data_IF_632894524588
#
_entry.id   IF_632894524588
#
_cell.length_a   1.000
_cell.length_b   1.000
_cell.length_c   1.000
_cell.angle_alpha   90.00
_cell.angle_beta   90.00
_cell.angle_gamma   90.00
#
_symmetry.space_group_name_H-M   'P 1'
#
loop_
_entity.id
_entity.type
_entity.pdbx_description
1 polymer ?
#
# COMPACT_ATOMS: atom_id res chain seq x y z
N UNK A 1 -25.21 -2.17 -14.29
CA UNK A 1 -24.96 -2.23 -15.91
C UNK A 1 -26.18 -1.37 -16.66
N UNK A 2 -27.22 -1.80 -16.41
CA UNK A 2 -28.79 -1.34 -16.94
C UNK A 2 -29.30 -0.03 -16.58
N UNK A 3 -29.07 0.66 -15.34
CA UNK A 3 -29.21 1.41 -14.87
C UNK A 3 -28.66 3.05 -15.34
N UNK A 4 -27.29 2.55 -15.79
CA UNK A 4 -26.22 3.74 -16.09
C UNK A 4 -26.74 4.08 -17.41
N UNK A 5 -26.97 2.72 -18.69
CA UNK A 5 -26.83 3.25 -19.66
C UNK A 5 -28.20 4.08 -19.40
N UNK A 6 -29.58 3.77 -19.17
CA UNK A 6 -31.13 4.76 -19.29
C UNK A 6 -30.52 6.06 -18.68
N UNK A 7 -29.83 5.93 -17.72
CA UNK A 7 -29.11 7.73 -17.23
C UNK A 7 -28.66 8.47 -18.67
N UNK A 8 -27.25 7.40 -19.13
CA UNK A 8 -27.01 7.91 -20.13
C UNK A 8 -27.46 8.57 -21.42
N UNK A 9 -28.55 7.33 -21.70
CA UNK A 9 -29.53 7.88 -23.32
C UNK A 9 -30.59 8.83 -22.74
N UNK A 10 -31.03 9.44 -22.02
CA UNK A 10 -32.12 10.11 -21.00
C UNK A 10 -32.57 11.40 -22.17
N UNK A 11 -31.65 11.87 -22.75
CA UNK A 11 -31.60 12.75 -23.70
C UNK A 11 -31.83 12.36 -25.42
N UNK A 12 -31.65 11.07 -25.43
CA UNK A 12 -31.80 11.35 -26.91
C UNK A 12 -34.02 10.21 -26.97
N UNK A 13 -33.86 8.90 -26.04
CA UNK A 13 -34.96 8.46 -25.18
C UNK A 13 -35.77 8.44 -24.71
N UNK A 14 -36.94 8.52 -24.35
CA UNK A 14 -37.83 8.57 -23.18
C UNK A 14 -37.72 7.68 -22.12
N UNK A 15 -37.47 7.68 -21.09
CA UNK A 15 -37.08 6.81 -20.03
C UNK A 15 -38.13 5.68 -20.03
N UNK A 16 -39.48 5.77 -20.52
CA UNK A 16 -40.52 4.63 -20.50
C UNK A 16 -39.72 3.55 -21.22
N UNK A 17 -39.56 3.82 -22.95
CA UNK A 17 -38.93 3.22 -23.41
C UNK A 17 -37.58 2.85 -23.51
N UNK A 18 -36.92 3.44 -22.31
CA UNK A 18 -35.46 2.28 -22.29
C UNK A 18 -36.01 1.58 -21.20
N UNK A 19 -36.17 1.98 -20.13
CA UNK A 19 -36.46 0.89 -19.09
C UNK A 19 -37.58 -0.44 -19.37
N UNK A 20 -38.62 -0.45 -20.57
CA UNK A 20 -39.30 -1.51 -21.30
C UNK A 20 -37.73 -2.07 -21.83
N UNK A 21 -37.14 -1.77 -23.14
CA UNK A 21 -36.37 -2.58 -23.91
C UNK A 21 -35.23 -3.34 -23.08
N UNK A 22 -35.09 -2.79 -21.84
CA UNK A 22 -34.09 -3.16 -20.75
C UNK A 22 -35.20 -4.35 -20.08
N UNK A 23 -36.07 -4.48 -19.73
CA UNK A 23 -36.60 -5.20 -18.94
C UNK A 23 -36.77 -4.73 -17.41
N UNK A 24 -36.82 -3.39 -17.46
CA UNK A 24 -37.00 -2.21 -15.84
C UNK A 24 -37.97 -1.78 -15.40
N UNK A 25 -38.52 -2.42 -13.98
CA UNK A 25 -39.59 -1.27 -14.06
C UNK A 25 -39.03 0.13 -13.51
N UNK A 26 -39.72 1.39 -14.14
CA UNK A 26 -39.70 2.40 -14.20
C UNK A 26 -39.97 3.14 -12.91
N UNK A 27 -40.67 2.77 -11.38
CA UNK A 27 -40.26 2.92 -10.22
C UNK A 27 -39.04 2.23 -9.50
N UNK A 28 -38.10 1.18 -10.13
CA UNK A 28 -36.86 0.69 -10.03
C UNK A 28 -35.69 1.69 -10.49
N UNK A 29 -35.98 1.86 -11.48
CA UNK A 29 -34.86 3.71 -12.00
C UNK A 29 -35.40 5.18 -11.38
N UNK A 30 -36.52 4.88 -11.04
CA UNK A 30 -36.69 6.41 -10.29
C UNK A 30 -36.05 6.32 -8.91
N UNK A 31 -36.04 5.02 -8.27
CA UNK A 31 -35.89 4.92 -7.00
C UNK A 31 -34.45 4.65 -7.10
N UNK A 32 -33.44 4.23 -7.90
CA UNK A 32 -32.10 4.34 -8.40
C UNK A 32 -31.63 5.42 -8.38
N UNK A 33 -32.61 5.94 -8.97
CA UNK A 33 -32.30 7.66 -9.39
C UNK A 33 -32.11 8.71 -8.38
N UNK A 34 -33.30 8.42 -7.51
CA UNK A 34 -33.06 9.22 -6.47
C UNK A 34 -32.71 9.20 -5.11
N UNK A 35 -32.04 7.59 -4.69
CA UNK A 35 -30.47 7.29 -4.03
C UNK A 35 -29.99 8.41 -4.13
N UNK A 36 -29.99 9.17 -2.72
CA UNK A 36 -29.13 10.58 -2.31
C UNK A 36 -27.22 9.52 -2.97
N UNK A 37 -26.44 10.31 -2.87
CA UNK A 37 -25.48 10.12 -3.06
C UNK A 37 -24.87 9.85 -1.60
N UNK A 38 -24.43 8.78 -1.62
CA UNK A 38 -24.29 7.91 -0.26
C UNK A 38 -23.41 9.03 0.45
N UNK A 39 -23.84 9.70 1.70
CA UNK A 39 -23.80 10.60 3.00
C UNK A 39 -22.65 10.21 3.35
N UNK A 40 -21.62 10.42 3.07
CA UNK A 40 -20.17 9.99 4.21
C UNK A 40 -20.52 10.68 5.44
N UNK A 41 -20.77 9.99 7.11
CA UNK A 41 -20.48 10.14 8.08
C UNK A 41 -19.57 11.18 8.33
N UNK A 42 -19.75 12.20 9.21
CA UNK A 42 -18.14 13.39 9.79
C UNK A 42 -17.35 12.15 10.41
N UNK A 43 -17.58 11.40 10.93
CA UNK A 43 -15.96 10.58 11.34
C UNK A 43 -15.62 9.87 10.36
N UNK A 44 -15.96 9.20 9.51
CA UNK A 44 -15.22 8.57 8.20
C UNK A 44 -14.76 10.10 7.56
N UNK A 45 -15.40 10.92 7.50
CA UNK A 45 -14.95 12.17 7.14
C UNK A 45 -13.43 12.83 7.30
N UNK A 46 -13.32 12.79 8.62
CA UNK A 46 -12.28 13.09 9.63
C UNK A 46 -11.54 11.76 9.32
N UNK A 47 -11.56 10.95 8.98
CA UNK A 47 -10.68 9.60 9.00
C UNK A 47 -10.12 9.65 7.71
N UNK A 48 -11.21 9.85 6.42
CA UNK A 48 -9.91 9.77 5.56
C UNK A 48 -9.49 11.11 5.02
N UNK A 49 -9.60 12.27 5.27
CA UNK A 49 -8.82 13.31 5.82
C UNK A 49 -7.47 13.01 6.43
N UNK A 50 -7.25 12.15 7.51
CA UNK A 50 -6.33 11.97 8.39
C UNK A 50 -5.25 10.94 7.53
N UNK A 51 -6.22 9.91 7.09
CA UNK A 51 -5.19 9.04 5.92
C UNK A 51 -4.54 9.74 4.86
N UNK A 52 -5.45 10.63 4.23
CA UNK A 52 -4.57 11.50 3.26
C UNK A 52 -3.54 12.22 3.55
N UNK A 53 -3.50 12.81 4.78
CA UNK A 53 -2.51 13.66 5.42
C UNK A 53 -1.43 12.48 5.66
N UNK A 54 -1.27 11.38 6.19
CA UNK A 54 -0.05 10.21 7.05
C UNK A 54 -0.01 9.77 5.78
N UNK A 55 -1.06 9.68 4.69
CA UNK A 55 0.18 8.91 2.96
C UNK A 55 0.99 10.17 2.37
N UNK A 56 0.44 11.21 2.31
CA UNK A 56 1.90 12.09 1.59
C UNK A 56 2.71 12.33 2.90
N UNK A 57 2.89 12.74 4.17
CA UNK A 57 3.79 12.90 5.16
C UNK A 57 5.00 11.51 4.59
N UNK A 58 3.96 10.85 4.75
CA UNK A 58 4.93 8.94 3.79
C UNK A 58 5.67 9.28 2.79
N UNK A 59 5.67 10.37 2.27
CA UNK A 59 5.45 10.29 0.65
C UNK A 59 4.95 8.99 -0.29
N UNK A 60 4.09 8.61 -0.26
CA UNK A 60 3.18 7.57 -0.51
C UNK A 60 3.61 6.16 -0.53
N UNK A 61 4.22 5.88 0.41
CA UNK A 61 5.24 4.99 1.46
C UNK A 61 4.05 4.25 1.97
N UNK A 62 3.37 4.65 2.86
CA UNK A 62 2.16 3.36 3.67
C UNK A 62 1.22 2.83 3.42
N UNK A 63 1.45 1.59 3.65
CA UNK A 63 0.78 0.11 3.51
C UNK A 63 -0.52 0.17 4.07
N UNK A 64 -1.10 -0.60 4.01
CA UNK A 64 -2.52 -0.48 5.10
C UNK A 64 -2.11 -1.35 6.55
N UNK A 65 -0.87 -1.44 6.86
CA UNK A 65 -0.60 -2.45 7.74
C UNK A 65 -0.55 -0.75 9.25
N UNK A 66 0.74 -0.48 8.17
CA UNK A 66 1.06 0.93 8.91
C UNK A 66 0.49 2.15 9.21
N UNK A 67 -0.19 2.28 8.18
CA UNK A 67 -1.48 2.83 7.92
C UNK A 67 -2.62 3.04 9.49
N UNK A 68 -2.94 1.91 9.29
CA UNK A 68 -3.85 1.36 10.50
C UNK A 68 -3.22 1.58 11.99
N UNK A 69 -1.70 1.29 11.69
CA UNK A 69 -1.05 1.44 13.29
C UNK A 69 -1.04 2.90 13.65
N UNK A 70 -0.52 3.77 12.78
CA UNK A 70 -0.40 4.76 12.60
C UNK A 70 -1.34 5.53 13.16
N UNK A 71 -2.84 5.55 12.37
CA UNK A 71 -4.75 5.49 13.00
C UNK A 71 -4.93 5.26 14.19
N UNK A 72 -4.52 4.26 15.00
CA UNK A 72 -4.53 3.74 16.31
C UNK A 72 -3.58 4.26 17.32
N UNK A 73 -2.44 4.75 16.77
CA UNK A 73 -1.19 5.34 17.52
C UNK A 73 -2.18 6.81 17.65
N UNK A 74 -2.96 7.57 16.88
CA UNK A 74 -4.09 8.26 17.14
C UNK A 74 -5.01 8.30 17.81
N UNK A 75 -5.29 7.42 18.23
CA UNK A 75 -6.62 6.90 19.01
C UNK A 75 -7.90 6.82 18.30
N UNK A 76 -7.66 6.29 17.10
CA UNK A 76 -8.82 6.00 15.92
C UNK A 76 -8.83 4.16 15.62
N UNK A 77 -10.10 3.99 16.07
CA UNK A 77 -10.60 2.82 16.33
C UNK A 77 -10.64 2.58 14.38
N UNK A 78 -9.81 1.60 14.52
CA UNK A 78 -9.79 1.15 12.79
C UNK A 78 -9.21 -0.09 12.70
N UNK A 79 -10.09 -1.26 11.82
CA UNK A 79 -9.54 -2.40 11.95
C UNK A 79 -8.56 -2.81 10.20
N UNK A 80 -7.71 -3.64 9.99
CA UNK A 80 -6.83 -3.95 8.31
C UNK A 80 -8.22 -3.83 7.59
N UNK A 81 -9.48 -4.52 7.58
CA UNK A 81 -10.21 -4.49 6.57
C UNK A 81 -10.81 -3.56 6.24
N UNK A 82 -11.24 -2.43 7.48
CA UNK A 82 -11.82 -0.50 7.05
C UNK A 82 -10.64 -0.52 6.26
N UNK A 83 -9.19 0.01 6.85
CA UNK A 83 -8.20 0.41 6.05
C UNK A 83 -7.85 0.70 4.62
N UNK A 84 -7.51 -1.36 4.47
CA UNK A 84 -7.59 -1.42 3.01
C UNK A 84 -8.94 -1.01 1.63
N UNK A 85 -10.17 -1.17 2.26
CA UNK A 85 -11.46 -0.55 2.14
C UNK A 85 -11.30 0.92 1.40
N UNK A 86 -11.01 1.69 2.63
CA UNK A 86 -10.92 3.41 2.65
C UNK A 86 -9.36 3.48 1.69
N UNK A 87 -8.44 3.12 1.96
CA UNK A 87 -7.41 3.36 0.73
C UNK A 87 -7.49 2.89 -0.52
N UNK A 88 -8.56 2.21 -0.64
CA UNK A 88 -8.81 1.38 -2.51
C UNK A 88 -9.74 2.63 -2.47
N UNK A 89 -10.86 3.24 -2.30
CA UNK A 89 -11.95 4.31 -2.14
C UNK A 89 -11.02 5.87 -2.30
N UNK A 90 -10.21 5.73 -1.25
CA UNK A 90 -9.11 7.17 -1.32
C UNK A 90 -8.00 6.70 -2.74
N UNK A 91 -8.11 6.12 -3.32
CA UNK A 91 -7.04 5.86 -4.39
C UNK A 91 -5.14 5.93 -3.78
N UNK A 92 -5.32 5.91 -2.09
CA UNK A 92 -4.26 5.89 -2.03
C UNK A 92 -3.15 4.62 -2.27
N UNK A 93 -2.25 4.55 -3.62
CA UNK A 93 -1.57 3.67 -4.16
C UNK A 93 0.07 3.79 -3.53
N UNK A 94 0.41 2.49 -2.46
CA UNK A 94 1.81 2.52 -2.59
C UNK A 94 2.97 2.27 -3.71
N UNK A 95 3.72 3.83 -3.34
CA UNK A 95 4.80 3.79 -4.74
C UNK A 95 5.90 3.31 -3.88
N UNK A 96 6.19 2.28 -4.55
CA UNK A 96 7.91 1.94 -3.67
C UNK A 96 8.70 2.62 -4.67
N UNK A 97 9.63 3.07 -3.64
CA UNK A 97 10.92 3.83 -5.09
C UNK A 97 11.74 2.94 -5.53
N UNK A 98 11.48 3.55 -7.03
CA UNK A 98 12.69 2.70 -7.68
C UNK A 98 14.29 2.72 -7.31
N UNK A 99 14.70 1.48 -7.35
CA UNK A 99 16.22 1.28 -7.23
C UNK A 99 17.07 2.61 -7.87
N UNK A 100 17.77 3.43 -7.77
CA UNK A 100 18.87 4.15 -7.86
C UNK A 100 19.99 3.68 -8.35
N UNK A 101 20.31 2.41 -8.27
CA UNK A 101 21.53 1.74 -9.30
C UNK A 101 20.95 0.41 -8.34
N UNK A 102 21.56 -0.53 -9.03
CA UNK A 102 21.29 -1.97 -8.98
C UNK A 102 23.02 -2.26 -9.28
N UNK A 103 23.51 -2.36 -7.52
CA UNK A 103 24.73 -3.11 -7.15
C UNK A 103 24.86 -4.43 -7.66
N UNK A 104 23.83 -5.25 -7.32
CA UNK A 104 23.94 -6.58 -7.42
C UNK A 104 23.08 -7.41 -8.83
N UNK A 105 24.08 -7.71 -9.98
CA UNK A 105 23.08 -8.85 -10.80
C UNK A 105 23.08 -10.11 -10.14
N UNK A 106 21.70 -10.46 -9.64
CA UNK A 106 21.70 -11.93 -9.63
C UNK A 106 21.45 -12.86 -10.75
N UNK A 107 21.21 -12.46 -11.56
CA UNK A 107 20.73 -13.14 -13.32
C UNK A 107 21.89 -13.00 -13.66
N UNK A 108 23.28 -13.78 -13.34
CA UNK A 108 24.15 -13.66 -13.95
C UNK A 108 24.75 -15.31 -14.41
N UNK A 109 25.22 -15.95 -15.13
CA UNK A 109 25.22 -17.67 -15.47
C UNK A 109 26.84 -17.90 -14.62
N UNK A 110 27.68 -17.09 -13.51
CA UNK A 110 28.69 -17.26 -13.18
C UNK A 110 28.44 -18.44 -12.04
N UNK A 111 28.99 -19.41 -11.70
CA UNK A 111 29.11 -20.29 -10.07
C UNK A 111 28.73 -19.42 -9.14
N UNK A 112 27.65 -20.27 -8.70
CA UNK A 112 26.97 -19.14 -7.26
C UNK A 112 27.20 -20.04 -6.41
N UNK A 113 27.82 -20.05 -5.13
CA UNK A 113 28.34 -20.11 -4.25
C UNK A 113 27.12 -21.09 -3.41
N UNK A 114 27.25 -21.93 -2.46
CA UNK A 114 26.14 -22.90 -2.05
C UNK A 114 25.83 -21.64 -0.69
N UNK A 115 24.27 -21.50 -0.80
CA UNK A 115 24.07 -20.62 0.53
C UNK A 115 24.32 -21.24 2.01
N UNK A 116 25.24 -21.61 2.87
CA UNK A 116 25.73 -22.10 3.63
C UNK A 116 24.81 -22.26 4.99
N UNK A 117 24.35 -20.82 4.71
CA UNK A 117 24.28 -20.38 6.47
C UNK A 117 22.41 -19.84 6.09
N UNK A 118 21.61 -20.48 5.12
CA UNK A 118 20.35 -19.99 4.95
C UNK A 118 19.61 -19.34 6.20
N UNK A 119 19.72 -18.63 5.81
CA UNK A 119 19.32 -17.65 7.51
C UNK A 119 19.09 -18.52 8.75
N UNK A 120 20.01 -19.42 9.30
CA UNK A 120 20.56 -19.28 10.17
C UNK A 120 21.32 -18.03 10.79
N UNK A 121 20.68 -17.68 11.83
CA UNK A 121 21.72 -16.57 12.76
C UNK A 121 21.62 -17.16 14.05
N UNK A 122 21.43 -17.96 14.19
CA UNK A 122 21.74 -18.52 15.63
C UNK A 122 22.38 -19.83 15.92
N UNK A 123 24.20 -19.96 15.43
CA UNK A 123 25.17 -21.07 15.50
C UNK A 123 25.09 -21.31 17.00
N UNK A 124 25.67 -22.65 17.07
CA UNK A 124 25.34 -23.21 18.11
C UNK A 124 26.84 -22.46 19.15
N UNK A 125 27.84 -22.96 18.18
CA UNK A 125 29.16 -22.32 19.16
C UNK A 125 29.72 -21.06 18.57
N UNK A 126 30.67 -20.03 19.10
CA UNK A 126 31.64 -19.28 18.64
C UNK A 126 32.48 -19.01 17.10
N UNK A 127 32.62 -18.45 16.16
CA UNK A 127 33.39 -18.90 15.01
C UNK A 127 32.74 -19.80 14.37
N UNK A 128 31.65 -19.89 14.31
CA UNK A 128 30.82 -20.71 13.19
C UNK A 128 30.40 -19.58 12.03
N UNK A 129 29.96 -18.82 12.54
CA UNK A 129 29.21 -17.79 11.06
C UNK A 129 29.53 -16.48 11.51
N UNK A 130 29.96 -15.63 10.56
CA UNK A 130 30.25 -14.01 10.74
C UNK A 130 29.55 -13.55 10.24
N UNK A 131 29.03 -12.48 10.61
CA UNK A 131 28.41 -11.36 9.75
C UNK A 131 29.32 -10.29 9.34
N UNK A 132 29.03 -9.63 7.82
CA UNK A 132 30.11 -8.63 7.24
C UNK A 132 28.99 -7.65 6.62
N UNK A 133 29.54 -6.18 7.14
CA UNK A 133 29.11 -5.30 5.97
C UNK A 133 29.76 -4.57 6.11
N UNK A 134 29.83 -3.23 4.71
CA UNK A 134 30.40 -2.08 4.53
C UNK A 134 29.68 -1.09 4.85
N UNK A 135 29.78 0.15 5.39
CA UNK A 135 29.00 1.23 5.31
C UNK A 135 29.98 2.01 5.11
N UNK A 136 29.56 3.54 5.00
CA UNK A 136 30.04 4.55 4.40
C UNK A 136 29.91 5.99 5.21
N UNK A 137 30.59 6.60 6.45
CA UNK A 137 30.45 7.23 6.94
C UNK A 137 31.15 8.74 6.59
N UNK A 138 30.25 9.91 6.65
CA UNK A 138 30.36 10.90 6.34
C UNK A 138 30.79 11.52 7.44
N UNK A 139 32.41 12.62 7.38
CA UNK A 139 33.00 13.30 8.61
C UNK A 139 33.74 14.54 7.77
N UNK A 140 34.17 15.47 9.06
CA UNK A 140 34.54 16.62 8.51
C UNK A 140 35.50 16.39 7.44
N UNK A 141 36.78 15.14 7.12
CA UNK A 141 37.63 15.05 6.16
C UNK A 141 36.74 14.31 5.02
N UNK A 142 35.65 14.33 4.23
CA UNK A 142 34.79 13.08 4.01
C UNK A 142 34.22 11.86 4.13
N UNK A 143 34.37 11.07 2.97
CA UNK A 143 33.54 9.82 3.13
C UNK A 143 34.58 8.72 3.54
N UNK A 144 34.52 8.08 4.57
CA UNK A 144 35.07 6.82 5.12
C UNK A 144 34.64 5.62 4.90
N UNK A 145 35.01 4.81 4.91
CA UNK A 145 34.78 3.29 4.78
C UNK A 145 34.89 2.67 5.73
N UNK A 146 33.62 2.12 6.05
CA UNK A 146 34.03 1.27 7.82
C UNK A 146 33.23 -0.13 7.21
N UNK A 147 34.22 -1.18 7.81
CA UNK A 147 33.86 -1.84 7.77
C UNK A 147 33.59 -3.06 8.83
N UNK A 148 32.88 -3.94 9.17
CA UNK A 148 32.35 -4.65 10.23
C UNK A 148 32.20 -5.89 10.35
N UNK A 149 32.81 -6.78 11.26
CA UNK A 149 32.87 -8.42 11.31
C UNK A 149 32.14 -8.45 12.55
N UNK A 150 30.99 -9.22 12.57
CA UNK A 150 30.47 -9.44 14.18
C UNK A 150 30.34 -11.26 13.73
N UNK A 151 30.89 -11.67 15.15
CA UNK A 151 30.02 -13.36 14.96
C UNK A 151 28.64 -13.49 15.28
N UNK A 152 28.28 -14.05 14.70
CA UNK A 152 26.65 -14.15 14.85
C UNK A 152 26.59 -14.87 16.34
N UNK A 153 27.25 -15.49 16.94
CA UNK A 153 27.00 -16.33 18.01
C UNK A 153 27.02 -15.29 18.90
N UNK A 154 27.60 -14.02 19.22
CA UNK A 154 27.52 -13.24 20.04
C UNK A 154 26.59 -12.24 19.84
N UNK A 155 26.02 -12.04 18.98
CA UNK A 155 24.66 -10.91 18.72
C UNK A 155 23.21 -11.17 19.63
#
# INVERSE_FOLDING_TARGET
MKYGFIRDHTSEYPVTLLCHMLSVQRSAYCNWKAQPCKVIPPEELVLRRRMKALFVASRDSLGSRMMMNNLRDEGFEIGRGKTRRLMKVLQLKVKQKRKFKVTTDSKHNFPVARNVLNRDFSPSAPNQAWGTDITYLWTQEGWIYLAVVIDLYSR
#
